data_IF_699872486011
#
_entry.id   IF_699872486011
#
_cell.length_a   1.000
_cell.length_b   1.000
_cell.length_c   1.000
_cell.angle_alpha   90.00
_cell.angle_beta   90.00
_cell.angle_gamma   90.00
#
_symmetry.space_group_name_H-M   'P 1'
#
loop_
_entity.id
_entity.type
_entity.pdbx_description
1 polymer ?
#
# COMPACT_ATOMS: atom_id res chain seq x y z
N UNK A 1 -7.18 -36.17 -64.92
CA UNK A 1 -7.31 -34.70 -65.19
C UNK A 1 -6.07 -34.12 -64.13
N UNK A 2 -4.88 -33.72 -64.50
CA UNK A 2 -3.87 -33.29 -64.15
C UNK A 2 -3.11 -32.26 -64.54
N UNK A 3 -2.12 -32.14 -64.31
CA UNK A 3 -0.67 -30.70 -64.53
C UNK A 3 -1.27 -29.39 -63.05
N UNK A 4 -0.24 -29.34 -62.56
CA UNK A 4 1.27 -29.14 -62.52
C UNK A 4 2.32 -27.74 -62.88
N UNK A 5 2.90 -27.07 -62.74
CA UNK A 5 3.47 -26.20 -62.72
C UNK A 5 3.35 -24.65 -62.75
N UNK A 6 4.15 -23.81 -62.51
CA UNK A 6 5.94 -24.32 -61.87
C UNK A 6 6.35 -23.08 -62.56
N UNK A 7 7.92 -22.20 -61.67
CA UNK A 7 8.71 -21.59 -61.69
C UNK A 7 8.64 -19.99 -61.76
N UNK A 8 9.75 -18.78 -61.05
CA UNK A 8 10.44 -19.01 -60.70
C UNK A 8 11.39 -18.03 -62.00
N UNK A 9 11.41 -16.83 -61.59
CA UNK A 9 12.60 -15.64 -61.69
C UNK A 9 13.77 -14.99 -62.87
N UNK A 10 14.12 -14.01 -62.44
CA UNK A 10 15.12 -13.75 -63.12
C UNK A 10 15.12 -12.61 -64.29
N UNK A 11 15.57 -11.21 -64.52
CA UNK A 11 16.42 -10.70 -64.33
C UNK A 11 17.04 -9.30 -64.68
N UNK A 12 18.05 -8.43 -64.61
CA UNK A 12 18.65 -7.33 -65.18
C UNK A 12 17.74 -5.67 -64.87
N UNK A 13 18.53 -4.82 -65.42
CA UNK A 13 20.03 -4.29 -64.73
C UNK A 13 20.10 -2.50 -65.27
N UNK A 14 20.91 -1.91 -64.93
CA UNK A 14 21.07 -0.82 -64.58
C UNK A 14 21.24 0.10 -66.12
N UNK A 15 20.68 1.31 -66.16
CA UNK A 15 22.42 2.59 -66.86
C UNK A 15 22.00 3.62 -66.19
N UNK A 16 23.75 4.14 -66.33
CA UNK A 16 23.95 5.59 -65.66
C UNK A 16 23.68 6.33 -66.94
N UNK A 17 24.02 8.01 -66.63
CA UNK A 17 24.85 9.02 -65.88
C UNK A 17 24.44 10.32 -66.45
N UNK A 18 25.29 11.14 -65.37
CA UNK A 18 25.39 12.38 -65.32
C UNK A 18 24.98 13.67 -65.26
N UNK A 19 25.43 14.84 -64.86
CA UNK A 19 25.09 15.93 -65.05
C UNK A 19 24.86 17.38 -63.78
N UNK A 20 26.24 17.69 -63.14
CA UNK A 20 25.73 18.86 -62.52
C UNK A 20 25.71 20.33 -63.08
N UNK A 21 25.12 21.66 -63.03
CA UNK A 21 26.44 22.35 -61.72
C UNK A 21 25.33 23.16 -60.67
N UNK A 22 25.81 24.12 -60.20
CA UNK A 22 27.22 24.90 -59.89
C UNK A 22 26.38 25.81 -58.26
N UNK A 23 26.87 25.90 -57.24
CA UNK A 23 27.18 27.03 -56.80
C UNK A 23 28.70 26.65 -55.74
N UNK A 24 29.27 28.12 -55.50
CA UNK A 24 30.55 28.04 -54.50
C UNK A 24 30.26 28.86 -53.27
N UNK A 25 30.60 29.38 -52.11
CA UNK A 25 32.42 28.66 -52.17
C UNK A 25 32.71 28.65 -50.59
N UNK A 26 33.66 28.32 -50.15
CA UNK A 26 34.69 27.78 -48.58
C UNK A 26 34.88 29.56 -47.74
N UNK A 27 35.78 29.50 -46.64
CA UNK A 27 36.37 28.46 -46.30
C UNK A 27 36.42 28.13 -44.39
N UNK A 28 36.93 27.08 -44.13
CA UNK A 28 37.32 26.54 -43.14
C UNK A 28 38.33 26.80 -42.03
N UNK A 29 39.11 26.78 -40.99
CA UNK A 29 39.95 26.20 -41.03
C UNK A 29 39.87 25.04 -39.59
N UNK A 30 40.93 24.06 -39.23
CA UNK A 30 41.52 22.48 -38.91
C UNK A 30 41.39 22.46 -37.23
N UNK A 31 40.63 21.46 -36.54
CA UNK A 31 39.83 20.09 -36.88
C UNK A 31 41.53 19.43 -36.14
N UNK A 32 41.19 18.31 -35.19
CA UNK A 32 41.46 16.84 -34.98
C UNK A 32 40.84 16.10 -34.42
N UNK A 33 41.10 14.95 -33.53
CA UNK A 33 40.24 13.73 -34.03
C UNK A 33 39.39 13.09 -32.82
N UNK A 34 38.37 12.35 -33.12
CA UNK A 34 37.94 11.51 -31.94
C UNK A 34 38.29 10.68 -31.44
N UNK A 35 37.84 10.21 -29.94
CA UNK A 35 38.51 9.38 -29.50
C UNK A 35 37.35 8.45 -28.41
N UNK A 36 37.38 7.01 -28.35
CA UNK A 36 36.32 6.29 -27.79
C UNK A 36 36.95 6.44 -25.64
N UNK A 37 35.76 6.89 -24.98
CA UNK A 37 36.29 6.49 -23.53
C UNK A 37 35.85 5.60 -23.36
N UNK A 38 36.61 4.54 -22.66
CA UNK A 38 36.56 3.46 -21.54
C UNK A 38 36.34 4.27 -20.55
N UNK A 39 35.87 3.17 -19.69
CA UNK A 39 35.75 4.02 -18.02
C UNK A 39 37.31 3.11 -17.29
N UNK A 40 38.20 3.33 -17.07
CA UNK A 40 39.19 2.73 -16.29
C UNK A 40 38.71 3.04 -14.77
N UNK A 41 39.16 2.09 -13.56
CA UNK A 41 38.67 2.42 -12.37
C UNK A 41 40.62 2.63 -11.92
N UNK A 42 41.03 4.15 -11.28
CA UNK A 42 42.17 4.19 -10.45
C UNK A 42 42.32 3.38 -9.22
N UNK A 43 43.42 2.48 -9.36
CA UNK A 43 43.93 2.12 -8.09
C UNK A 43 45.14 2.56 -7.80
N UNK A 44 45.09 2.80 -6.53
CA UNK A 44 46.56 2.83 -5.59
C UNK A 44 46.53 3.80 -4.54
N UNK A 45 46.69 2.77 -2.45
CA UNK A 45 46.27 2.87 -1.95
C UNK A 45 47.03 3.89 -0.67
N UNK A 46 46.76 4.62 -0.44
CA UNK A 46 46.80 5.55 0.66
C UNK A 46 46.46 5.49 1.85
N UNK A 47 47.39 5.35 3.04
CA UNK A 47 47.11 4.37 4.41
C UNK A 47 46.42 5.50 5.50
N UNK A 48 44.83 5.82 5.26
CA UNK A 48 44.11 6.39 6.33
C UNK A 48 43.65 5.93 7.77
N UNK A 49 44.11 6.33 8.99
CA UNK A 49 43.74 6.26 10.17
C UNK A 49 43.25 7.40 10.23
N UNK A 50 41.59 7.60 10.21
CA UNK A 50 41.01 8.65 10.99
C UNK A 50 39.84 7.91 11.35
N UNK A 51 40.17 8.05 13.03
CA UNK A 51 39.01 8.57 14.10
C UNK A 51 37.43 9.41 13.59
N UNK A 52 36.52 8.42 14.01
CA UNK A 52 35.49 9.43 13.76
C UNK A 52 35.08 10.10 14.13
N UNK A 53 34.90 11.74 13.90
CA UNK A 53 34.56 12.16 14.32
C UNK A 53 32.74 12.83 14.11
N UNK A 54 32.28 13.52 14.90
CA UNK A 54 30.71 13.62 14.72
C UNK A 54 30.60 14.97 13.81
N UNK A 55 30.48 14.17 12.56
CA UNK A 55 30.52 15.77 11.85
C UNK A 55 28.43 15.55 11.59
N UNK A 56 28.04 16.40 11.93
CA UNK A 56 26.68 16.77 12.11
C UNK A 56 25.94 16.77 10.85
N UNK A 57 25.97 17.06 9.83
CA UNK A 57 25.74 17.62 8.42
C UNK A 57 25.10 17.03 7.33
N UNK A 58 24.41 15.62 7.45
CA UNK A 58 23.82 15.34 6.85
C UNK A 58 22.45 16.08 6.54
N UNK A 59 21.96 16.48 5.40
CA UNK A 59 20.74 17.54 5.15
C UNK A 59 19.90 16.97 5.84
N UNK A 60 18.90 17.07 6.88
CA UNK A 60 17.69 17.05 7.52
C UNK A 60 16.62 17.47 6.29
N UNK A 61 16.19 16.75 6.11
CA UNK A 61 14.36 16.31 5.38
C UNK A 61 14.18 17.92 6.07
N UNK A 62 13.48 18.99 5.90
CA UNK A 62 12.77 19.83 7.06
C UNK A 62 11.64 19.21 7.38
N UNK A 63 11.63 18.95 8.84
CA UNK A 63 10.14 18.68 9.31
C UNK A 63 9.58 19.95 8.98
N UNK A 64 8.48 20.05 8.07
CA UNK A 64 7.03 20.74 7.96
C UNK A 64 6.23 20.78 9.08
N UNK A 65 6.68 21.72 9.59
CA UNK A 65 5.55 21.94 10.61
C UNK A 65 4.05 23.00 10.24
N UNK A 66 3.34 21.57 9.97
CA UNK A 66 2.01 22.06 9.21
C UNK A 66 1.21 22.95 10.34
N UNK A 67 1.56 23.73 10.59
CA UNK A 67 1.19 24.71 11.73
C UNK A 67 0.02 25.56 10.61
N UNK A 68 -0.49 26.87 10.82
CA UNK A 68 -1.74 27.33 10.22
C UNK A 68 -1.72 27.98 8.58
N UNK A 69 -0.72 27.52 8.08
CA UNK A 69 -1.18 28.14 6.63
C UNK A 69 -1.94 27.19 5.38
N UNK A 70 -2.24 26.14 6.22
CA UNK A 70 -3.26 25.57 5.24
C UNK A 70 -4.46 26.42 5.62
N UNK A 71 -4.73 26.98 3.97
CA UNK A 71 -6.82 27.91 3.81
C UNK A 71 -7.46 25.83 3.56
N UNK A 72 -8.31 25.30 4.06
CA UNK A 72 -9.43 24.90 3.70
C UNK A 72 -9.86 24.61 2.39
N UNK A 73 -9.17 23.56 1.55
CA UNK A 73 -9.49 23.46 0.13
C UNK A 73 -11.41 23.40 0.09
N UNK A 74 -11.98 24.74 0.05
CA UNK A 74 -13.23 24.94 -0.13
C UNK A 74 -13.11 24.53 -1.47
N UNK A 75 -13.51 23.47 -2.12
CA UNK A 75 -13.97 23.24 -3.71
C UNK A 75 -13.23 22.60 -4.52
N UNK A 76 -12.99 21.37 -4.40
CA UNK A 76 -11.96 20.32 -4.54
C UNK A 76 -13.22 19.54 -4.21
N UNK A 77 -13.50 18.58 -5.16
CA UNK A 77 -14.74 18.10 -4.95
C UNK A 77 -14.01 16.39 -4.69
N UNK A 78 -14.76 15.76 -4.46
CA UNK A 78 -14.29 14.41 -4.26
C UNK A 78 -15.81 13.55 -4.34
N UNK A 79 -15.23 12.18 -4.98
CA UNK A 79 -16.59 11.21 -5.02
C UNK A 79 -15.81 9.89 -4.19
N UNK A 80 -16.79 9.44 -3.83
CA UNK A 80 -16.35 8.67 -2.67
C UNK A 80 -16.92 6.78 -3.35
N UNK A 81 -15.90 5.62 -3.41
CA UNK A 81 -16.56 4.65 -3.92
C UNK A 81 -16.37 3.50 -2.96
N UNK A 82 -17.71 2.93 -2.63
CA UNK A 82 -17.88 1.54 -1.81
C UNK A 82 -18.29 0.29 -2.53
N UNK A 83 -17.20 -0.60 -1.77
CA UNK A 83 -16.92 -1.84 -3.08
C UNK A 83 -17.82 -2.48 -1.79
N UNK A 84 -18.94 -3.18 -2.31
CA UNK A 84 -20.01 -4.01 -1.62
C UNK A 84 -20.59 -5.28 -1.71
N UNK A 85 -20.51 -6.49 -1.27
CA UNK A 85 -20.95 -7.82 -1.77
C UNK A 85 -21.14 -8.28 -0.19
N UNK A 86 -22.78 -8.06 -0.28
CA UNK A 86 -23.12 -8.87 1.23
C UNK A 86 -23.29 -7.93 2.27
N UNK A 87 -23.56 -6.80 2.17
CA UNK A 87 -22.71 -5.60 3.05
C UNK A 87 -24.11 -4.99 4.29
N UNK A 88 -25.31 -5.94 3.81
CA UNK A 88 -26.34 -4.83 4.28
C UNK A 88 -26.40 -4.62 5.83
N UNK A 89 -26.08 -5.54 6.77
CA UNK A 89 -25.54 -5.26 8.03
C UNK A 89 -24.79 -3.95 8.19
N UNK A 90 -24.03 -3.44 7.39
CA UNK A 90 -22.61 -2.37 7.95
C UNK A 90 -22.60 -1.45 6.86
N UNK A 91 -23.10 -1.53 5.36
CA UNK A 91 -22.79 -0.58 4.94
C UNK A 91 -23.70 1.04 4.88
N UNK A 92 -25.10 0.47 5.26
CA UNK A 92 -25.84 1.94 5.88
C UNK A 92 -24.91 3.07 7.19
N UNK A 93 -24.06 2.28 8.22
CA UNK A 93 -23.42 3.20 8.86
C UNK A 93 -22.21 3.77 8.64
N UNK A 94 -21.80 2.94 7.43
CA UNK A 94 -20.54 3.80 6.53
C UNK A 94 -20.96 4.87 5.82
N UNK A 95 -22.09 4.76 5.38
CA UNK A 95 -22.64 5.59 4.32
C UNK A 95 -23.49 7.29 5.17
N UNK A 96 -23.62 7.46 6.13
CA UNK A 96 -24.37 7.74 7.42
C UNK A 96 -22.55 8.65 7.44
N UNK A 97 -21.74 7.77 8.05
CA UNK A 97 -20.64 8.41 8.36
C UNK A 97 -20.21 9.58 6.96
N UNK A 98 -20.26 9.37 5.70
CA UNK A 98 -19.78 9.94 4.80
C UNK A 98 -20.59 11.44 4.34
N UNK A 99 -22.31 10.88 4.82
CA UNK A 99 -22.71 11.55 4.65
C UNK A 99 -23.19 12.86 6.13
N UNK A 100 -22.05 12.24 6.58
CA UNK A 100 -21.97 13.57 7.98
C UNK A 100 -20.60 14.24 8.11
N UNK A 101 -19.72 13.96 7.13
CA UNK A 101 -18.34 14.69 7.10
C UNK A 101 -18.39 16.26 7.05
N UNK A 102 -17.44 16.63 7.62
CA UNK A 102 -16.95 18.38 7.71
C UNK A 102 -17.24 18.81 6.43
N UNK A 103 -16.32 18.05 5.41
CA UNK A 103 -16.51 18.36 4.17
C UNK A 103 -17.21 17.12 3.51
N UNK A 104 -18.18 17.10 3.17
CA UNK A 104 -19.11 15.82 2.41
C UNK A 104 -18.57 16.06 0.95
N UNK A 105 -18.42 14.97 0.19
CA UNK A 105 -17.98 14.18 -0.64
C UNK A 105 -19.36 14.71 -1.64
N UNK A 106 -19.06 15.44 -2.69
CA UNK A 106 -20.19 15.84 -3.84
C UNK A 106 -20.40 14.47 -4.63
N UNK A 107 -20.27 13.29 -4.66
CA UNK A 107 -21.03 11.63 -4.55
C UNK A 107 -20.45 10.72 -3.54
N UNK A 108 -21.28 9.90 -3.44
CA UNK A 108 -21.14 8.90 -2.75
C UNK A 108 -22.02 7.53 -3.91
N UNK A 109 -20.97 6.78 -4.17
CA UNK A 109 -20.90 5.65 -5.34
C UNK A 109 -20.79 4.25 -4.70
N UNK A 110 -21.92 3.68 -3.87
CA UNK A 110 -21.88 2.00 -3.83
C UNK A 110 -22.00 1.63 -5.04
N UNK A 111 -21.14 0.46 -5.17
CA UNK A 111 -20.67 -0.47 -6.31
C UNK A 111 -21.63 -1.86 -5.56
N UNK A 112 -22.59 -2.21 -5.24
CA UNK A 112 -23.16 -3.32 -5.61
C UNK A 112 -22.47 -4.38 -6.29
N UNK A 113 -21.63 -5.40 -5.71
CA UNK A 113 -20.67 -6.26 -6.73
C UNK A 113 -22.00 -7.68 -6.85
N UNK A 114 -23.12 -8.06 -7.46
CA UNK A 114 -24.02 -8.61 -7.21
C UNK A 114 -24.46 -9.26 -6.08
N UNK A 115 -24.12 -8.37 -4.83
CA UNK A 115 -25.03 -9.19 -3.36
C UNK A 115 -26.15 -9.63 -3.81
N UNK A 116 -26.30 -10.78 -2.75
CA UNK A 116 -27.69 -11.70 -2.45
C UNK A 116 -28.77 -11.41 -1.58
N UNK A 117 -28.39 -10.49 -0.56
CA UNK A 117 -28.63 -9.47 0.30
C UNK A 117 -29.74 -8.40 -0.41
N UNK A 118 -29.91 -7.46 0.84
CA UNK A 118 -30.55 -6.20 0.72
C UNK A 118 -29.66 -4.84 0.48
N UNK A 119 -28.58 -5.43 0.39
CA UNK A 119 -26.91 -4.47 0.69
C UNK A 119 -27.62 -2.78 -1.13
N UNK A 120 -27.68 -3.42 -1.91
CA UNK A 120 -28.22 -2.10 -2.54
C UNK A 120 -29.43 -1.24 -2.14
N UNK A 121 -29.98 -2.43 -1.74
CA UNK A 121 -31.52 -1.23 -1.61
C UNK A 121 -31.58 -0.85 -0.04
N UNK A 122 -30.66 -1.01 0.51
CA UNK A 122 -30.24 -0.33 1.99
C UNK A 122 -29.66 1.32 1.67
N UNK A 123 -28.74 0.87 0.80
CA UNK A 123 -27.78 1.92 0.15
C UNK A 123 -28.91 2.74 -1.02
N UNK A 124 -29.45 2.24 -1.72
CA UNK A 124 -30.83 3.48 -2.44
C UNK A 124 -31.72 4.17 -1.20
N UNK A 125 -31.79 3.31 -0.20
CA UNK A 125 -32.64 4.56 0.98
C UNK A 125 -32.14 5.25 1.57
N UNK A 126 -30.81 5.12 1.55
CA UNK A 126 -30.09 6.69 1.75
C UNK A 126 -29.59 7.41 1.17
N UNK A 127 -30.31 7.50 -0.43
CA UNK A 127 -30.02 8.61 -0.96
C UNK A 127 -28.77 8.59 -2.06
N UNK A 128 -28.01 7.34 -1.99
CA UNK A 128 -26.68 7.64 -2.61
C UNK A 128 -26.73 6.51 -4.03
N UNK A 129 -25.93 7.21 -4.87
CA UNK A 129 -25.99 6.41 -6.03
C UNK A 129 -25.38 4.96 -5.90
N UNK A 130 -26.22 4.27 -6.55
CA UNK A 130 -26.06 2.82 -6.19
C UNK A 130 -25.64 2.42 -7.87
N UNK A 131 -24.26 1.78 -7.94
CA UNK A 131 -24.56 0.77 -9.64
C UNK A 131 -23.77 -0.54 -9.44
N UNK A 132 -24.48 -1.09 -9.89
CA UNK A 132 -24.46 -2.46 -9.97
C UNK A 132 -23.94 -3.44 -11.43
N UNK A 133 -23.19 -4.02 -11.24
CA UNK A 133 -22.30 -4.75 -12.52
C UNK A 133 -23.29 -5.76 -12.76
N UNK A 134 -23.18 -5.99 -14.27
CA UNK A 134 -23.96 -7.61 -14.78
C UNK A 134 -23.96 -9.20 -14.44
N UNK A 135 -22.43 -8.98 -13.92
CA UNK A 135 -21.90 -10.20 -13.32
C UNK A 135 -21.09 -9.92 -12.41
N UNK A 136 -20.87 -10.28 -11.13
CA UNK A 136 -19.71 -10.13 -10.04
C UNK A 136 -18.30 -9.78 -10.27
N UNK A 137 -17.60 -9.00 -9.97
CA UNK A 137 -16.47 -9.02 -10.47
C UNK A 137 -15.25 -9.81 -10.04
N UNK A 138 -15.60 -10.70 -9.11
CA UNK A 138 -14.91 -11.92 -8.65
C UNK A 138 -13.70 -10.74 -7.58
N UNK A 139 -13.95 -9.66 -7.15
CA UNK A 139 -12.59 -9.01 -6.72
C UNK A 139 -13.04 -7.38 -5.59
N UNK A 140 -12.66 -7.51 -4.77
CA UNK A 140 -13.22 -5.71 -4.34
C UNK A 140 -12.45 -4.81 -5.62
N UNK A 141 -11.23 -5.29 -6.13
CA UNK A 141 -11.06 -3.77 -6.63
C UNK A 141 -11.54 -4.28 -8.02
N UNK A 142 -12.23 -5.44 -8.78
CA UNK A 142 -12.57 -5.54 -9.68
C UNK A 142 -14.44 -4.30 -9.42
N UNK A 143 -14.90 -4.30 -8.46
CA UNK A 143 -15.54 -3.48 -8.12
C UNK A 143 -15.62 -1.90 -7.93
N UNK A 144 -14.08 -1.81 -7.15
CA UNK A 144 -13.36 -0.17 -6.93
C UNK A 144 -13.49 -0.06 -8.89
N UNK A 145 -13.01 -0.47 -9.64
CA UNK A 145 -12.57 -0.18 -10.94
C UNK A 145 -13.78 -0.06 -11.57
N UNK A 146 -14.87 -1.26 -11.44
CA UNK A 146 -16.58 -0.57 -11.97
C UNK A 146 -17.03 0.73 -11.46
N UNK A 147 -16.84 1.08 -10.19
CA UNK A 147 -17.38 2.45 -9.64
C UNK A 147 -16.48 3.84 -10.47
N UNK A 148 -14.99 3.62 -10.36
CA UNK A 148 -14.22 4.27 -11.13
C UNK A 148 -14.73 4.85 -12.45
N UNK A 149 -15.58 4.04 -13.44
CA UNK A 149 -16.01 4.59 -14.70
C UNK A 149 -17.02 6.01 -14.31
N UNK A 150 -17.37 5.79 -13.15
CA UNK A 150 -18.54 7.01 -12.64
C UNK A 150 -18.14 8.34 -11.94
N UNK A 151 -16.85 8.13 -11.66
CA UNK A 151 -15.95 9.09 -11.10
C UNK A 151 -15.98 9.98 -11.52
N UNK A 152 -16.21 12.07 -11.83
CA UNK A 152 -15.93 12.79 -12.39
C UNK A 152 -15.34 13.83 -11.99
N UNK A 153 -15.06 13.56 -10.42
CA UNK A 153 -14.47 14.82 -9.69
C UNK A 153 -12.35 14.70 -9.44
N UNK A 154 -11.66 15.20 -9.20
CA UNK A 154 -10.48 15.02 -9.34
C UNK A 154 -9.99 14.31 -8.51
N UNK A 155 -10.68 14.02 -7.13
CA UNK A 155 -10.09 13.07 -6.00
C UNK A 155 -11.11 12.08 -6.32
N UNK A 156 -10.98 10.99 -5.70
CA UNK A 156 -11.08 9.90 -5.42
C UNK A 156 -11.06 9.13 -4.16
N UNK A 157 -11.45 9.01 -3.65
CA UNK A 157 -11.47 8.02 -1.72
C UNK A 157 -12.23 6.88 -2.62
N UNK A 158 -11.72 5.84 -2.12
CA UNK A 158 -12.25 4.31 -1.76
C UNK A 158 -12.28 4.04 -0.12
N UNK A 159 -13.32 3.52 0.02
CA UNK A 159 -14.17 3.18 1.54
C UNK A 159 -14.44 2.02 1.60
N UNK A 160 -14.02 0.76 2.65
CA UNK A 160 -14.87 -0.35 2.67
C UNK A 160 -16.24 -0.15 3.34
N UNK A 161 -17.09 -1.28 2.62
CA UNK A 161 -18.81 -1.16 3.19
C UNK A 161 -18.74 -0.81 4.81
N UNK A 162 -17.89 -2.01 5.41
CA UNK A 162 -17.84 -2.01 6.75
C UNK A 162 -16.68 -0.99 7.69
N UNK A 163 -16.91 0.35 6.96
CA UNK A 163 -15.58 1.35 7.48
C UNK A 163 -16.46 2.87 7.84
N UNK A 164 -16.43 3.35 9.17
CA UNK A 164 -17.10 4.24 9.79
C UNK A 164 -16.21 5.34 9.62
N UNK A 165 -16.12 6.82 8.79
CA UNK A 165 -15.35 7.63 9.06
C UNK A 165 -15.45 8.10 10.16
N UNK A 166 -14.13 9.03 10.87
CA UNK A 166 -14.47 9.98 11.55
C UNK A 166 -14.47 11.79 11.18
N UNK A 167 -15.59 12.05 11.70
CA UNK A 167 -16.13 13.83 11.12
C UNK A 167 -15.47 14.58 10.05
N UNK A 168 -13.94 15.03 10.35
CA UNK A 168 -13.40 15.69 9.89
C UNK A 168 -11.99 14.66 8.61
N UNK A 169 -12.37 13.38 8.64
CA UNK A 169 -11.42 12.57 8.16
C UNK A 169 -11.33 12.89 6.56
N UNK A 170 -12.43 13.26 6.12
CA UNK A 170 -11.76 13.57 4.51
C UNK A 170 -11.10 14.93 4.22
N UNK A 171 -11.85 16.27 5.42
CA UNK A 171 -11.05 17.44 5.33
C UNK A 171 -9.43 17.08 5.77
N UNK A 172 -9.36 16.55 6.71
CA UNK A 172 -7.91 15.69 6.97
C UNK A 172 -6.61 15.41 5.91
N UNK A 173 -7.44 14.89 5.14
CA UNK A 173 -6.63 14.29 3.67
C UNK A 173 -6.55 15.27 2.53
N UNK A 174 -7.68 16.38 2.47
CA UNK A 174 -7.36 17.49 1.53
C UNK A 174 -5.89 17.81 1.53
N UNK A 175 -5.54 18.05 2.38
CA UNK A 175 -4.14 19.02 2.23
C UNK A 175 -2.86 18.51 1.84
N UNK A 176 -3.33 16.94 1.94
CA UNK A 176 -1.84 16.23 1.22
C UNK A 176 -1.70 16.65 -0.25
N UNK A 177 -3.10 17.30 -1.23
CA UNK A 177 -3.34 17.04 -2.41
C UNK A 177 -2.89 18.87 -2.75
N UNK A 178 -2.57 19.25 -1.62
CA UNK A 178 -1.40 20.77 -2.53
C UNK A 178 -0.19 20.12 -3.10
N UNK A 179 0.17 19.08 -3.23
CA UNK A 179 1.31 18.80 -3.62
C UNK A 179 1.49 17.78 -4.76
N UNK A 180 1.77 18.14 -5.90
CA UNK A 180 1.58 17.47 -6.90
C UNK A 180 1.81 16.09 -7.07
N UNK A 181 3.25 15.72 -6.91
CA UNK A 181 3.61 14.67 -6.85
C UNK A 181 2.75 13.54 -5.78
N UNK A 182 2.34 14.11 -4.88
CA UNK A 182 1.92 13.20 -4.28
C UNK A 182 -0.06 12.76 -4.32
N UNK A 183 0.14 11.20 -4.98
CA UNK A 183 -0.94 10.81 -5.94
C UNK A 183 -1.88 10.21 -5.16
N UNK A 184 -1.50 9.55 -3.55
CA UNK A 184 -2.34 9.03 -2.76
C UNK A 184 -2.13 9.48 -1.54
N UNK A 185 -3.33 9.28 -0.33
CA UNK A 185 -2.90 9.30 0.95
C UNK A 185 -4.24 9.00 1.73
N UNK A 186 -3.18 7.87 2.85
CA UNK A 186 -4.40 7.00 4.12
C UNK A 186 -3.85 7.88 5.02
N UNK A 187 -5.53 7.17 5.96
CA UNK A 187 -6.14 7.19 7.46
C UNK A 187 -5.29 7.23 8.75
N UNK A 188 -5.70 7.16 9.53
CA UNK A 188 -5.19 6.32 10.67
C UNK A 188 -6.10 5.07 10.73
N UNK A 189 -5.76 4.05 11.15
CA UNK A 189 -7.07 2.74 11.20
C UNK A 189 -6.80 2.32 12.55
N UNK A 190 -8.51 2.43 13.17
CA UNK A 190 -8.26 1.96 14.23
C UNK A 190 -9.71 0.57 14.05
N UNK A 191 -9.65 -0.46 14.85
CA UNK A 191 -11.13 -1.20 15.04
C UNK A 191 -12.51 -0.35 15.70
N UNK A 192 -13.72 -0.37 14.92
CA UNK A 192 -14.68 -0.13 15.42
C UNK A 192 -15.12 -0.62 17.08
N UNK A 193 -14.45 -2.02 17.16
CA UNK A 193 -14.87 -2.62 18.40
C UNK A 193 -13.70 -3.80 18.66
N UNK A 194 -13.73 -2.90 20.18
CA UNK A 194 -12.64 -3.69 21.07
C UNK A 194 -13.23 -4.56 22.40
N UNK A 195 -13.83 -5.80 22.42
CA UNK A 195 -14.75 -6.78 22.69
C UNK A 195 -13.78 -8.20 23.17
N UNK A 196 -13.37 -8.31 22.05
CA UNK A 196 -12.84 -10.33 21.74
C UNK A 196 -11.78 -10.07 21.78
N UNK A 197 -11.12 -10.93 22.07
CA UNK A 197 -9.64 -11.18 21.98
C UNK A 197 -8.21 -10.96 20.38
N UNK A 198 -9.48 -11.28 19.36
CA UNK A 198 -8.99 -10.95 18.28
C UNK A 198 -9.15 -9.14 18.02
N UNK A 199 -10.15 -8.62 18.38
CA UNK A 199 -10.62 -6.93 18.07
C UNK A 199 -9.52 -6.28 19.06
N UNK A 200 -8.80 -7.15 20.48
CA UNK A 200 -8.41 -6.66 21.04
C UNK A 200 -6.84 -6.82 20.75
N UNK A 201 -6.19 -7.59 20.11
CA UNK A 201 -5.05 -8.33 19.28
C UNK A 201 -4.62 -7.10 18.33
N UNK A 202 -5.84 -6.52 17.44
CA UNK A 202 -5.70 -5.76 16.17
C UNK A 202 -5.74 -4.36 16.48
N UNK A 203 -6.48 -4.24 17.69
CA UNK A 203 -6.65 -2.60 18.57
C UNK A 203 -4.89 -2.26 18.83
N UNK A 204 -4.66 -3.27 19.36
CA UNK A 204 -2.71 -2.71 19.65
C UNK A 204 -1.81 -2.93 18.38
N UNK A 205 -2.09 -3.77 17.63
CA UNK A 205 -1.38 -4.06 16.09
C UNK A 205 -1.33 -2.79 15.38
N UNK A 206 -2.35 -2.20 15.54
CA UNK A 206 -3.14 -0.81 14.92
C UNK A 206 -2.19 0.07 15.90
N UNK A 207 -2.73 0.16 16.69
CA UNK A 207 -1.65 1.53 17.83
C UNK A 207 -0.26 1.46 17.13
N UNK A 208 0.41 0.44 17.45
CA UNK A 208 1.77 0.40 17.39
C UNK A 208 2.19 0.62 15.53
N UNK A 209 1.39 -0.16 14.55
CA UNK A 209 1.55 0.23 13.53
C UNK A 209 1.32 1.84 12.73
N UNK A 210 0.61 2.49 13.35
CA UNK A 210 -0.18 3.48 12.65
C UNK A 210 0.71 4.65 14.04
N UNK A 211 0.58 4.84 15.03
CA UNK A 211 1.63 5.30 15.88
C UNK A 211 3.16 5.47 15.54
N UNK A 212 3.65 4.45 15.53
CA UNK A 212 5.30 4.25 15.46
C UNK A 212 5.52 3.96 13.57
N UNK A 213 5.09 2.43 12.77
CA UNK A 213 5.99 2.32 11.78
C UNK A 213 5.34 3.22 10.53
N UNK A 214 3.92 3.55 10.58
CA UNK A 214 3.33 4.41 9.34
C UNK A 214 4.30 6.07 9.57
N UNK A 215 3.82 6.66 10.85
CA UNK A 215 4.72 7.93 11.06
C UNK A 215 6.15 7.72 10.55
N UNK A 216 6.88 7.07 10.92
CA UNK A 216 8.56 6.53 10.38
C UNK A 216 8.10 6.65 8.78
N UNK A 217 7.53 5.99 8.52
CA UNK A 217 7.38 5.51 6.90
C UNK A 217 7.04 6.89 5.71
N UNK A 218 6.04 7.84 6.70
CA UNK A 218 5.56 8.97 6.02
C UNK A 218 6.87 10.19 6.34
N UNK A 219 7.50 10.14 7.09
CA UNK A 219 8.86 10.43 7.14
C UNK A 219 9.76 10.81 5.63
N UNK A 220 9.37 9.53 5.16
CA UNK A 220 10.08 8.86 3.77
C UNK A 220 9.11 9.05 2.67
N UNK A 221 7.92 10.11 3.13
CA UNK A 221 7.01 10.00 1.71
C UNK A 221 6.26 8.42 1.50
N UNK A 222 6.52 7.81 1.88
CA UNK A 222 6.71 6.36 1.45
C UNK A 222 5.85 5.15 2.02
N UNK A 223 4.88 5.39 2.80
CA UNK A 223 4.06 4.29 3.58
C UNK A 223 3.96 2.85 2.98
N UNK A 224 4.27 2.17 4.02
CA UNK A 224 4.14 0.91 3.06
C UNK A 224 2.93 0.34 1.95
N UNK A 225 1.66 0.96 2.51
CA UNK A 225 0.68 0.70 2.46
C UNK A 225 -0.16 1.46 2.84
N UNK A 226 -1.01 2.38 1.28
CA UNK A 226 -2.00 3.15 1.46
C UNK A 226 -3.06 2.01 1.57
N UNK A 227 -3.76 2.08 3.03
CA UNK A 227 -5.05 1.26 3.58
C UNK A 227 -6.24 1.28 3.14
N UNK A 228 -6.47 0.28 2.08
CA UNK A 228 -8.11 -0.26 1.22
C UNK A 228 -9.40 0.19 2.00
N UNK A 229 -8.70 0.23 3.46
CA UNK A 229 -10.39 0.52 3.59
C UNK A 229 -10.70 2.10 4.34
N UNK A 230 -9.72 2.80 4.17
CA UNK A 230 -10.29 4.46 3.69
C UNK A 230 -8.08 5.22 2.58
N UNK A 231 -8.82 5.66 1.99
CA UNK A 231 -7.69 6.00 1.10
C UNK A 231 -8.33 7.21 0.09
N UNK A 232 -7.83 7.97 -0.12
CA UNK A 232 -7.99 9.34 -1.14
C UNK A 232 -6.72 9.30 -2.34
N UNK A 233 -6.99 9.63 -3.54
CA UNK A 233 -6.06 9.79 -4.50
C UNK A 233 -6.37 10.46 -5.76
N UNK A 234 -5.37 11.05 -6.46
CA UNK A 234 -5.53 12.08 -7.34
C UNK A 234 -6.52 10.72 -8.53
N UNK A 235 -7.60 11.48 -8.97
CA UNK A 235 -8.21 10.20 -9.88
C UNK A 235 -7.33 10.34 -11.28
N UNK A 236 -6.93 11.48 -12.14
CA UNK A 236 -5.78 11.25 -12.97
C UNK A 236 -5.01 10.37 -13.10
N UNK A 237 -4.14 10.42 -11.92
CA UNK A 237 -3.17 9.09 -11.52
C UNK A 237 -4.07 7.71 -11.19
N UNK A 238 -4.95 7.91 -11.04
CA UNK A 238 -5.68 6.49 -10.57
C UNK A 238 -5.95 5.95 -11.49
N UNK A 239 -6.51 7.12 -12.82
CA UNK A 239 -6.89 6.35 -14.01
C UNK A 239 -5.65 6.17 -14.97
N UNK A 240 -4.62 6.85 -14.97
CA UNK A 240 -3.39 6.21 -15.94
C UNK A 240 -2.37 4.85 -14.98
N UNK A 241 -2.89 4.38 -14.14
CA UNK A 241 -2.14 3.50 -13.41
C UNK A 241 -3.85 2.40 -13.44
N UNK A 242 -4.67 2.56 -14.48
CA UNK A 242 -5.91 1.54 -14.58
C UNK A 242 -6.39 0.99 -13.64
N UNK A 243 -6.93 2.36 -12.40
CA UNK A 243 -7.30 1.96 -10.74
C UNK A 243 -6.46 0.81 -10.41
N UNK A 244 -7.44 0.11 -9.62
CA UNK A 244 -6.72 -1.11 -8.43
C UNK A 244 -6.37 -2.36 -9.17
N UNK A 245 -5.48 -3.02 -9.04
CA UNK A 245 -5.13 -3.88 -9.85
C UNK A 245 -5.47 -5.57 -9.23
N UNK A 246 -6.04 -6.64 -10.10
CA UNK A 246 -6.62 -7.70 -9.47
C UNK A 246 -5.12 -8.74 -9.91
N UNK A 247 -4.11 -8.36 -9.78
CA UNK A 247 -2.92 -9.63 -10.44
C UNK A 247 -2.73 -10.05 -8.72
N UNK A 248 -3.04 -9.54 -7.48
CA UNK A 248 -2.46 -9.86 -6.14
C UNK A 248 -3.77 -9.58 -5.27
N UNK A 249 -3.71 -10.40 -4.45
CA UNK A 249 -5.01 -10.23 -3.53
C UNK A 249 -4.62 -9.30 -2.32
N UNK A 250 -4.19 -8.44 -2.43
CA UNK A 250 -3.65 -6.83 -2.20
C UNK A 250 -3.53 -5.58 -2.98
N UNK A 251 -4.63 -5.65 -3.32
CA UNK A 251 -4.55 -4.23 -4.75
C UNK A 251 -4.22 -2.86 -4.06
N UNK A 252 -4.35 -2.90 -2.96
CA UNK A 252 -3.61 -1.53 -2.29
C UNK A 252 -2.06 -1.72 -1.76
N UNK A 253 -1.45 -3.01 -1.35
CA UNK A 253 -0.01 -2.36 -2.14
C UNK A 253 -0.03 -2.99 -3.42
N UNK A 254 -0.04 -3.17 -4.38
CA UNK A 254 0.18 -3.48 -5.71
C UNK A 254 0.01 -1.85 -6.18
N UNK A 255 -0.87 -1.19 -5.95
CA UNK A 255 -1.46 0.20 -6.37
C UNK A 255 0.13 1.20 -5.59
N UNK A 256 -0.06 0.96 -4.31
CA UNK A 256 0.85 1.55 -3.90
C UNK A 256 2.51 1.52 -4.26
N UNK A 257 2.68 0.65 -4.56
CA UNK A 257 4.51 -0.18 -4.81
C UNK A 257 4.46 0.33 -6.70
N UNK A 258 2.96 0.32 -7.17
CA UNK A 258 3.50 0.87 -8.41
C UNK A 258 3.16 2.69 -8.70
N UNK A 259 3.02 3.06 -7.83
CA UNK A 259 2.88 4.68 -8.06
C UNK A 259 4.38 4.82 -7.09
N UNK A 260 4.86 4.13 -6.19
CA UNK A 260 6.24 4.67 -6.05
C UNK A 260 7.59 3.96 -7.25
N UNK A 261 7.26 3.32 -8.19
CA UNK A 261 7.75 2.96 -8.99
C UNK A 261 7.79 3.82 -10.12
N UNK A 262 6.50 4.58 -10.51
CA UNK A 262 5.93 5.60 -11.45
C UNK A 262 6.90 7.44 -10.60
N UNK A 263 7.17 7.25 -9.36
CA UNK A 263 7.90 8.33 -9.36
C UNK A 263 6.84 8.78 -7.99
N UNK A 264 6.02 8.53 -8.40
CA UNK A 264 4.98 9.57 -7.33
C UNK A 264 5.34 9.47 -5.54
N UNK A 265 4.44 10.44 -4.78
CA UNK A 265 4.47 10.10 -3.14
C UNK A 265 3.31 9.42 -2.74
N UNK A 266 3.07 8.79 -1.65
CA UNK A 266 1.97 8.79 -0.99
C UNK A 266 2.00 9.20 0.23
N UNK A 267 1.18 9.87 0.81
CA UNK A 267 0.93 9.86 2.44
C UNK A 267 0.10 9.58 3.57
N UNK A 268 0.53 9.30 4.67
CA UNK A 268 -0.25 8.80 5.73
C UNK A 268 -0.58 10.20 6.73
N UNK A 269 -2.10 10.39 7.09
CA UNK A 269 -2.41 11.42 7.46
C UNK A 269 -3.03 11.06 8.93
N UNK A 270 -2.35 11.02 10.39
CA UNK A 270 -2.43 10.44 11.65
C UNK A 270 -3.94 10.91 12.15
N UNK A 271 -3.73 12.47 11.69
CA UNK A 271 -5.14 12.90 12.11
C UNK A 271 -6.50 12.70 11.52
N UNK A 272 -7.20 11.80 10.01
CA UNK A 272 -7.72 11.56 9.02
C UNK A 272 -8.16 10.12 9.49
N UNK A 273 -9.02 10.11 10.97
CA UNK A 273 -8.96 8.33 11.30
C UNK A 273 -10.56 7.62 10.61
N UNK A 274 -10.44 5.96 10.70
CA UNK A 274 -11.26 5.46 10.08
C UNK A 274 -11.35 4.20 11.57
N UNK A 275 -12.25 3.73 11.12
CA UNK A 275 -13.09 2.56 12.40
C UNK A 275 -13.44 1.40 11.41
N UNK A 276 -12.92 0.24 10.80
CA UNK A 276 -13.24 -0.50 10.10
C UNK A 276 -14.16 -1.79 11.31
N UNK A 277 -14.70 -2.63 11.02
CA UNK A 277 -15.23 -3.63 11.64
C UNK A 277 -14.18 -4.67 11.52
N UNK A 278 -13.56 -5.16 12.62
CA UNK A 278 -12.46 -6.05 12.60
C UNK A 278 -13.14 -7.71 12.35
N UNK A 279 -12.62 -9.00 12.61
CA UNK A 279 -12.95 -10.17 12.54
C UNK A 279 -12.80 -10.25 14.46
N UNK A 280 -13.92 -11.29 15.06
CA UNK A 280 -14.57 -11.20 16.21
C UNK A 280 -14.40 -12.51 16.32
N UNK A 281 -13.72 -13.32 15.50
CA UNK A 281 -13.39 -14.65 15.46
C UNK A 281 -12.15 -15.51 15.70
N UNK A 282 -11.31 -16.50 15.42
CA UNK A 282 -9.80 -17.29 14.51
C UNK A 282 -10.48 -17.42 13.34
N UNK A 283 -11.60 -17.73 12.66
CA UNK A 283 -11.89 -18.13 11.39
C UNK A 283 -11.93 -17.10 10.66
N UNK A 284 -12.96 -16.24 11.29
CA UNK A 284 -12.82 -14.91 10.41
C UNK A 284 -11.54 -14.13 10.16
N UNK A 285 -10.76 -14.14 11.43
CA UNK A 285 -9.36 -13.72 11.60
C UNK A 285 -8.66 -14.44 10.54
N UNK A 286 -8.51 -15.53 10.67
CA UNK A 286 -7.88 -16.60 9.30
C UNK A 286 -8.11 -16.54 7.90
N UNK A 287 -9.56 -16.13 8.05
CA UNK A 287 -9.75 -16.17 5.99
C UNK A 287 -8.93 -14.34 6.06
N UNK A 288 -8.76 -13.26 6.73
CA UNK A 288 -8.31 -11.84 6.35
C UNK A 288 -6.99 -11.48 6.74
N UNK A 289 -6.04 -12.56 7.59
CA UNK A 289 -4.72 -12.90 7.66
C UNK A 289 -4.36 -14.04 6.33
N UNK A 290 -4.90 -14.49 5.94
CA UNK A 290 -4.88 -15.82 5.11
C UNK A 290 -4.73 -14.38 3.58
N UNK A 291 -5.47 -13.98 3.73
CA UNK A 291 -5.52 -12.94 2.24
C UNK A 291 -4.68 -11.55 2.70
N UNK A 292 -3.71 -11.29 3.17
CA UNK A 292 -3.27 -10.22 3.54
C UNK A 292 -1.59 -11.20 3.01
N UNK A 293 -1.32 -11.97 3.92
CA UNK A 293 -0.21 -12.56 3.62
C UNK A 293 0.11 -13.26 2.10
N UNK A 294 -0.71 -13.65 1.93
CA UNK A 294 -0.49 -13.79 0.53
C UNK A 294 -0.50 -13.01 -0.60
N UNK A 295 -1.43 -11.61 -0.33
CA UNK A 295 -1.35 -10.66 -1.08
C UNK A 295 -0.12 -10.02 -0.91
N UNK A 296 0.41 -9.76 0.07
CA UNK A 296 1.88 -9.10 0.76
C UNK A 296 3.00 -9.80 -0.38
N UNK A 297 3.01 -11.13 -0.05
CA UNK A 297 4.05 -12.06 -0.63
C UNK A 297 4.10 -11.86 -2.10
N UNK A 298 2.86 -12.09 -2.73
CA UNK A 298 2.49 -11.73 -4.90
C UNK A 298 2.94 -10.73 -4.60
N UNK A 299 2.60 -9.21 -4.19
CA UNK A 299 3.17 -8.16 -4.21
C UNK A 299 5.11 -8.33 -4.02
N UNK A 300 5.73 -8.91 -3.47
CA UNK A 300 6.41 -9.28 -3.09
C UNK A 300 7.57 -9.72 -4.88
N UNK A 301 6.76 -10.90 -4.89
CA UNK A 301 7.16 -11.50 -6.16
C UNK A 301 6.67 -10.84 -7.54
N UNK A 302 5.61 -9.84 -7.72
CA UNK A 302 5.20 -9.28 -8.72
C UNK A 302 6.26 -8.14 -8.91
N UNK A 303 6.93 -7.15 -7.59
CA UNK A 303 7.35 -5.99 -7.82
C UNK A 303 8.84 -6.41 -7.36
N UNK A 304 9.86 -7.36 -7.46
CA UNK A 304 10.85 -7.44 -7.28
C UNK A 304 11.88 -6.77 -7.43
N UNK A 305 12.05 -6.58 -8.91
CA UNK A 305 12.52 -5.48 -9.65
C UNK A 305 12.88 -3.85 -9.11
N UNK A 306 11.15 -3.78 -9.10
CA UNK A 306 11.05 -2.49 -9.11
C UNK A 306 11.25 -2.33 -7.32
N UNK A 307 11.01 -2.89 -6.23
CA UNK A 307 11.73 -2.90 -5.14
C UNK A 307 13.23 -2.15 -5.34
N UNK A 308 14.06 -2.81 -6.05
CA UNK A 308 15.54 -2.30 -5.94
C UNK A 308 15.87 -1.18 -6.44
N UNK A 309 14.64 -0.94 -7.14
CA UNK A 309 15.20 0.68 -7.81
C UNK A 309 13.80 2.03 -6.55
N UNK A 310 13.27 1.26 -5.59
CA UNK A 310 13.17 2.41 -4.44
C UNK A 310 13.72 1.97 -3.02
N UNK A 311 14.79 2.57 -2.73
CA UNK A 311 15.44 1.73 -1.77
C UNK A 311 15.54 1.92 -0.26
N UNK A 312 14.02 2.78 0.09
CA UNK A 312 13.74 3.34 1.06
C UNK A 312 12.60 1.66 1.64
N UNK A 313 11.60 1.47 0.29
CA UNK A 313 10.61 0.52 0.33
C UNK A 313 11.09 -0.84 -0.11
N UNK A 314 12.64 -1.49 -0.37
CA UNK A 314 13.44 -2.13 -0.22
C UNK A 314 13.59 -2.55 1.31
N UNK A 315 14.14 -1.82 1.51
CA UNK A 315 14.09 -1.62 3.48
C UNK A 315 13.20 -1.75 4.03
N UNK A 316 12.21 -1.55 3.72
CA UNK A 316 10.91 -1.42 4.77
C UNK A 316 10.11 -3.11 4.55
N UNK A 317 10.15 -3.91 3.35
CA UNK A 317 9.92 -4.59 3.07
C UNK A 317 10.73 -5.81 3.38
N UNK A 318 12.61 -5.99 3.29
CA UNK A 318 13.27 -6.71 4.30
C UNK A 318 13.04 -6.60 5.75
N UNK A 319 12.72 -5.30 6.16
CA UNK A 319 12.62 -6.04 7.85
C UNK A 319 11.18 -6.17 8.37
N UNK A 320 9.88 -6.09 7.23
CA UNK A 320 8.95 -6.62 7.21
C UNK A 320 8.71 -8.06 7.04
N UNK A 321 9.54 -8.76 6.37
CA UNK A 321 10.32 -9.80 5.94
C UNK A 321 10.69 -10.78 7.40
N UNK A 322 12.05 -9.45 7.59
CA UNK A 322 12.30 -10.43 8.90
C UNK A 322 11.82 -10.65 9.98
N UNK A 323 11.16 -10.06 10.70
CA UNK A 323 10.24 -9.22 11.59
C UNK A 323 9.26 -10.46 11.33
N UNK A 324 8.34 -10.77 10.55
CA UNK A 324 6.92 -11.94 9.87
C UNK A 324 7.57 -13.52 10.22
N UNK A 325 9.21 -13.24 9.66
CA UNK A 325 9.43 -14.48 9.58
C UNK A 325 10.97 -15.21 11.03
N UNK A 326 11.89 -14.65 10.77
CA UNK A 326 12.71 -14.76 11.51
C UNK A 326 12.84 -14.28 12.90
N UNK A 327 12.34 -13.32 13.43
CA UNK A 327 12.00 -12.42 14.64
C UNK A 327 11.15 -13.53 15.20
N UNK A 328 9.49 -13.60 14.29
CA UNK A 328 8.57 -14.59 14.59
C UNK A 328 9.48 -16.00 14.90
N UNK A 329 9.88 -16.89 14.12
CA UNK A 329 10.57 -17.57 14.64
C UNK A 329 11.05 -18.22 15.63
N UNK A 330 12.55 -16.73 15.96
CA UNK A 330 12.97 -16.68 16.86
C UNK A 330 12.40 -16.49 17.98
N UNK A 331 11.71 -15.71 18.52
CA UNK A 331 10.75 -15.08 19.75
C UNK A 331 10.04 -15.92 19.91
N UNK A 332 8.90 -16.98 18.62
CA UNK A 332 7.92 -17.39 19.12
C UNK A 332 8.19 -19.05 19.26
N UNK A 333 9.12 -19.38 19.21
CA UNK A 333 9.63 -21.13 18.77
C UNK A 333 10.98 -21.16 19.36
N UNK A 334 11.93 -20.46 19.17
CA UNK A 334 13.51 -20.98 19.49
C UNK A 334 13.78 -20.47 21.11
N UNK A 335 13.17 -19.18 21.40
CA UNK A 335 13.32 -18.63 23.30
C UNK A 335 13.12 -19.52 23.90
N UNK A 336 11.58 -20.11 23.82
CA UNK A 336 10.77 -21.03 25.04
C UNK A 336 11.82 -22.10 24.44
N UNK A 337 11.49 -22.37 23.59
CA UNK A 337 12.01 -24.40 23.70
C UNK A 337 13.35 -23.65 24.24
N UNK A 338 14.60 -23.13 23.93
CA UNK A 338 15.62 -22.73 24.51
C UNK A 338 16.14 -22.74 26.38
N UNK A 339 14.62 -21.98 26.66
CA UNK A 339 15.20 -21.58 27.82
C UNK A 339 14.34 -22.83 28.76
N UNK A 340 13.39 -23.78 28.12
CA UNK A 340 13.07 -25.11 28.71
C UNK A 340 14.28 -26.09 28.89
N UNK A 341 14.75 -26.51 27.57
CA UNK A 341 15.72 -27.46 27.36
C UNK A 341 16.77 -27.18 27.95
N UNK A 342 17.42 -25.80 28.28
CA UNK A 342 18.56 -25.24 29.01
C UNK A 342 18.41 -25.56 30.72
N UNK A 343 16.84 -25.43 30.65
CA UNK A 343 16.34 -24.66 32.54
C UNK A 343 16.91 -23.66 32.42
N UNK A 344 16.75 -22.52 31.42
CA UNK A 344 17.74 -21.08 31.68
C UNK A 344 16.66 -20.18 31.46
N UNK A 345 15.46 -20.12 32.30
CA UNK A 345 14.62 -18.89 32.46
C UNK A 345 14.67 -17.43 32.26
N UNK A 346 16.18 -17.13 32.25
CA UNK A 346 16.89 -15.94 31.47
C UNK A 346 16.69 -15.50 30.02
N UNK A 347 16.89 -16.63 29.57
CA UNK A 347 16.86 -16.27 27.88
C UNK A 347 15.78 -15.91 27.47
N UNK A 348 14.24 -15.87 28.07
CA UNK A 348 12.88 -14.85 27.96
C UNK A 348 13.59 -13.03 28.28
N UNK A 349 14.84 -12.71 28.47
CA UNK A 349 14.93 -11.52 28.73
C UNK A 349 14.88 -11.17 27.47
N UNK A 350 15.09 -11.47 26.52
CA UNK A 350 15.10 -10.87 24.57
C UNK A 350 13.73 -10.48 24.63
N UNK A 351 12.13 -11.27 25.21
CA UNK A 351 11.48 -10.56 25.20
C UNK A 351 11.14 -8.96 25.92
N UNK A 352 11.82 -8.73 27.19
CA UNK A 352 11.95 -8.38 27.92
C UNK A 352 12.66 -6.83 27.33
N UNK A 353 13.61 -7.22 26.40
CA UNK A 353 14.20 -6.06 25.62
C UNK A 353 13.58 -5.24 24.84
N UNK A 354 12.76 -6.18 23.49
CA UNK A 354 11.63 -5.65 22.78
C UNK A 354 10.40 -5.39 23.36
N UNK A 355 10.14 -5.45 24.83
CA UNK A 355 8.55 -4.78 25.21
C UNK A 355 8.32 -3.14 25.00
N UNK A 356 9.40 -2.55 25.77
CA UNK A 356 9.54 -1.40 25.16
C UNK A 356 9.46 -0.96 23.91
N UNK A 357 9.66 -1.34 23.15
CA UNK A 357 10.02 -0.87 21.55
C UNK A 357 8.39 -1.14 20.62
N UNK A 358 7.62 -2.14 21.47
CA UNK A 358 5.84 -2.23 21.02
C UNK A 358 5.43 -1.39 22.25
N UNK A 359 5.63 -1.84 23.32
CA UNK A 359 5.05 -0.67 24.75
C UNK A 359 5.04 0.90 24.53
N UNK A 360 5.82 1.46 24.22
CA UNK A 360 6.35 2.86 24.14
C UNK A 360 5.31 3.54 23.38
N UNK A 361 5.57 2.81 21.84
CA UNK A 361 4.33 3.40 20.90
C UNK A 361 2.86 3.16 20.82
N UNK A 362 2.52 2.09 21.54
CA UNK A 362 1.15 1.63 21.72
C UNK A 362 0.66 2.58 22.88
N UNK A 363 1.16 2.97 23.87
CA UNK A 363 0.89 3.79 24.71
C UNK A 363 0.77 5.36 24.95
N UNK A 364 1.69 5.52 24.00
CA UNK A 364 1.64 6.88 23.23
C UNK A 364 0.41 7.00 22.20
N UNK A 365 0.14 6.25 21.56
CA UNK A 365 -1.09 6.14 20.78
C UNK A 365 -2.25 6.21 21.44
N UNK A 366 -2.10 5.44 22.56
CA UNK A 366 -3.40 5.43 23.47
C UNK A 366 -3.95 6.69 24.24
N UNK A 367 -2.68 7.12 24.98
CA UNK A 367 -2.39 8.28 25.84
C UNK A 367 -3.44 9.65 24.83
N UNK A 368 -3.00 10.47 23.87
CA UNK A 368 -3.43 10.78 22.69
C UNK A 368 -4.80 10.50 22.32
N UNK A 369 -5.18 9.84 22.67
CA UNK A 369 -6.60 9.11 22.38
C UNK A 369 -7.56 8.97 23.61
N UNK A 370 -7.24 9.00 25.16
CA UNK A 370 -7.29 8.75 26.43
C UNK A 370 -7.75 7.56 26.92
N UNK A 371 -7.02 6.65 26.02
CA UNK A 371 -7.73 5.04 26.09
C UNK A 371 -6.09 3.90 26.45
N UNK A 372 -5.78 4.67 27.44
CA UNK A 372 -4.19 3.61 28.27
C UNK A 372 -5.05 2.87 29.21
N UNK A 373 -6.16 2.96 29.80
CA UNK A 373 -6.66 1.67 30.34
C UNK A 373 -6.92 0.09 29.56
N UNK A 374 -7.37 1.06 28.30
CA UNK A 374 -8.12 -0.02 27.09
C UNK A 374 -6.78 -0.77 26.89
N UNK A 375 -6.32 0.19 26.32
CA UNK A 375 -4.36 -0.41 25.52
C UNK A 375 -3.85 -1.58 26.53
N UNK A 376 -3.70 -1.29 27.84
CA UNK A 376 -2.72 -2.27 28.80
C UNK A 376 -3.54 -3.11 29.18
N UNK A 377 -5.09 -2.97 29.50
CA UNK A 377 -6.20 -4.20 29.37
C UNK A 377 -5.96 -5.35 27.85
N UNK A 378 -5.96 -5.05 26.67
CA UNK A 378 -5.59 -5.66 25.35
C UNK A 378 -4.30 -5.83 25.09
N UNK A 379 -3.25 -5.30 25.94
CA UNK A 379 -2.02 -6.37 25.45
C UNK A 379 -1.38 -7.68 25.41
N UNK A 380 -2.41 -8.32 26.37
CA UNK A 380 -1.92 -9.85 26.06
C UNK A 380 -3.00 -10.70 25.22
N UNK A 381 -3.43 -10.08 24.31
CA UNK A 381 -4.33 -10.45 23.04
C UNK A 381 -3.05 -10.04 21.77
N UNK A 382 -2.29 -9.22 21.81
CA UNK A 382 -1.54 -8.59 20.66
C UNK A 382 -0.42 -9.69 20.25
N UNK A 383 0.28 -10.67 21.72
CA UNK A 383 0.94 -11.08 21.50
C UNK A 383 0.08 -12.80 21.02
N UNK A 384 -0.88 -13.17 21.34
CA UNK A 384 -1.42 -14.09 20.65
C UNK A 384 -1.91 -13.87 18.80
N UNK A 385 -2.25 -12.98 18.83
CA UNK A 385 -2.45 -12.34 17.28
C UNK A 385 -1.23 -12.14 16.79
N UNK A 386 -0.54 -11.72 17.22
CA UNK A 386 1.40 -12.00 16.52
C UNK A 386 1.62 -13.03 16.40
N UNK A 387 1.27 -14.05 16.92
CA UNK A 387 1.72 -15.67 16.81
C UNK A 387 0.65 -16.13 15.82
N UNK A 388 -0.48 -16.03 16.11
CA UNK A 388 -1.37 -16.67 14.75
C UNK A 388 -0.48 -16.04 13.41
N UNK A 389 -0.65 -14.37 13.17
CA UNK A 389 -0.48 -13.59 11.91
C UNK A 389 1.25 -14.39 11.80
N UNK A 390 2.19 -14.71 12.14
CA UNK A 390 3.09 -15.20 11.98
C UNK A 390 3.33 -16.71 11.06
N UNK A 391 2.20 -17.77 11.60
CA UNK A 391 1.86 -19.01 10.95
C UNK A 391 1.36 -18.54 10.02
N UNK A 392 0.16 -17.59 9.69
CA UNK A 392 -0.51 -17.69 8.50
C UNK A 392 0.64 -16.71 7.37
N UNK A 393 1.25 -15.83 7.73
CA UNK A 393 2.37 -15.24 7.24
C UNK A 393 3.57 -16.75 7.00
N UNK A 394 4.10 -17.32 7.41
CA UNK A 394 5.37 -18.01 7.16
C UNK A 394 4.32 -19.08 6.47
N UNK A 395 2.98 -19.86 6.36
CA UNK A 395 2.74 -20.74 5.23
C UNK A 395 2.05 -19.74 4.20
N UNK A 396 1.47 -18.20 4.31
CA UNK A 396 1.94 -17.62 2.76
C UNK A 396 3.13 -17.48 2.11
N UNK A 397 4.48 -17.69 2.79
CA UNK A 397 5.65 -17.45 2.41
C UNK A 397 5.88 -18.65 1.27
N UNK A 398 5.67 -20.02 2.31
CA UNK A 398 6.07 -21.05 1.87
C UNK A 398 5.15 -21.50 0.17
N UNK A 399 3.74 -21.30 0.75
CA UNK A 399 2.99 -21.69 -0.42
C UNK A 399 3.11 -20.63 -1.55
N UNK A 400 3.66 -19.26 -2.13
CA UNK A 400 3.84 -18.58 -3.05
C UNK A 400 4.88 -18.51 -3.47
N UNK A 401 6.29 -18.47 -2.66
CA UNK A 401 7.56 -18.92 -2.52
C UNK A 401 8.61 -20.65 -2.70
N UNK A 402 7.96 -21.30 -2.37
CA UNK A 402 8.47 -22.49 -2.00
C UNK A 402 7.95 -23.43 -2.75
N UNK A 403 6.45 -23.57 -3.08
CA UNK A 403 5.43 -24.38 -3.55
C UNK A 403 4.78 -24.27 -4.19
N UNK A 404 4.93 -22.34 -5.40
CA UNK A 404 3.82 -22.37 -6.46
C UNK A 404 2.97 -22.28 -6.79
N UNK A 405 1.80 -22.56 -4.98
CA UNK A 405 0.83 -22.69 -4.86
C UNK A 405 0.00 -20.86 -4.31
N UNK A 406 -0.17 -20.35 -5.82
CA UNK A 406 -0.57 -19.18 -5.52
C UNK A 406 -1.98 -19.18 -4.74
N UNK A 407 -2.48 -18.35 -3.98
CA UNK A 407 -3.90 -17.93 -3.39
C UNK A 407 -4.79 -16.92 -4.36
N UNK A 408 -5.60 -17.62 -5.34
CA UNK A 408 -5.98 -16.97 -6.45
C UNK A 408 -7.60 -16.72 -6.17
N UNK A 409 -8.58 -16.97 -5.20
CA UNK A 409 -9.79 -16.86 -4.74
C UNK A 409 -9.87 -15.51 -3.40
N UNK A 410 -10.19 -14.63 -4.05
CA UNK A 410 -11.22 -13.62 -2.64
C UNK A 410 -11.91 -13.84 -2.33
N UNK A 411 -11.78 -13.86 -0.77
CA UNK A 411 -13.11 -14.29 0.16
C UNK A 411 -12.92 -13.36 1.27
N UNK A 412 -14.18 -12.72 1.03
CA UNK A 412 -14.29 -11.87 2.64
C UNK A 412 -15.14 -12.58 3.59
N UNK A 413 -14.21 -11.85 4.46
CA UNK A 413 -14.87 -12.62 5.97
C UNK A 413 -15.77 -11.70 6.76
N UNK A 414 -16.53 -12.10 6.63
CA UNK A 414 -18.05 -11.62 7.89
C UNK A 414 -18.85 -12.51 7.81
#
# INVERSE_FOLDING_TARGET
MQHLGGRVAQSAALPRSAGAPLYQGNPKPPGRPLQTAVFTLPSSAGRLKHRWSRDRTAPRAPLVELGPLLRPIAGIDVTVIIPAYNEAASVADTIKSLQAQTTPPAAIIVVDDCSTDETGDVARALGVVVVRPATNTGSKAGAQNFGLRYVRTPLTVAVDADTILARDAIECLLPAFHYPAVAAACGFVLPQRVRSVWERGRYIEYLFAFTYYKRLQEYYGKPLISSGCFSMYRTEILGAHNGWSNRTLAEDVDLTWSLYQAGHEVRFVPEAVCYPIEPHTLTLMGKQLRRWSHGFVQNVKLHWRGLLAVPYLRSAVAVAFWDATIAAAVYLVLLPILALLLARPWILIGYVIDAPAVLVPVLAGAARRREIRRAIASIPAFFLLRTVNAVFFLRAVCAELLLGRSLRVYEKGH
#
